data_IF_037781873145
#
_entry.id   IF_037781873145
#
_cell.length_a   1.000
_cell.length_b   1.000
_cell.length_c   1.000
_cell.angle_alpha   90.00
_cell.angle_beta   90.00
_cell.angle_gamma   90.00
#
_symmetry.space_group_name_H-M   'P 1'
#
loop_
_entity.id
_entity.type
_entity.pdbx_description
1 polymer ?
#
# COMPACT_ATOMS: atom_id res chain seq x y z
N UNK A 1 15.82 -14.62 -15.68
CA UNK A 1 15.46 -13.83 -16.88
C UNK A 1 14.64 -12.88 -16.77
N UNK A 2 14.53 -11.35 -16.21
CA UNK A 2 13.81 -10.20 -16.34
C UNK A 2 13.12 -9.65 -17.43
N UNK A 3 12.50 -10.26 -17.79
CA UNK A 3 11.83 -9.49 -19.30
C UNK A 3 11.38 -7.84 -19.06
N UNK A 4 11.88 -7.37 -19.71
CA UNK A 4 11.84 -5.60 -18.94
C UNK A 4 10.00 -5.08 -19.27
N UNK A 5 10.42 -4.26 -18.30
CA UNK A 5 8.43 -4.07 -17.90
C UNK A 5 7.92 -3.18 -19.53
N UNK A 6 8.59 -2.71 -20.56
CA UNK A 6 8.01 -2.31 -21.82
C UNK A 6 8.17 -3.55 -22.64
N UNK A 7 8.34 -4.72 -22.77
CA UNK A 7 8.14 -5.30 -23.55
C UNK A 7 6.83 -6.16 -22.90
N UNK A 8 6.84 -6.19 -21.95
CA UNK A 8 5.41 -6.82 -21.26
C UNK A 8 3.79 -5.57 -21.66
N UNK A 9 4.23 -4.62 -21.30
CA UNK A 9 2.81 -3.55 -22.33
C UNK A 9 3.00 -3.69 -23.69
N UNK A 10 3.69 -3.84 -23.98
CA UNK A 10 3.98 -3.90 -26.09
C UNK A 10 2.71 -5.21 -25.95
N UNK A 11 3.14 -6.40 -25.26
CA UNK A 11 3.11 -7.96 -25.74
C UNK A 11 1.23 -7.86 -25.73
N UNK A 12 0.72 -6.66 -24.86
CA UNK A 12 -0.65 -7.27 -24.01
C UNK A 12 -1.05 -6.38 -25.35
N UNK A 13 -0.93 -5.13 -26.02
CA UNK A 13 -1.71 -4.66 -27.52
C UNK A 13 -1.20 -5.90 -28.56
N UNK A 14 -0.31 -6.57 -28.38
CA UNK A 14 -0.20 -7.46 -29.41
C UNK A 14 -1.16 -8.88 -29.34
N UNK A 15 -1.63 -9.58 -27.87
CA UNK A 15 -1.99 -10.21 -27.77
C UNK A 15 -3.46 -9.63 -27.98
N UNK A 16 -4.47 -8.44 -27.54
CA UNK A 16 -5.90 -7.73 -27.80
C UNK A 16 -6.03 -7.77 -29.16
N UNK A 17 -4.93 -7.10 -30.34
CA UNK A 17 -5.39 -7.38 -31.51
C UNK A 17 -5.49 -9.27 -32.01
N UNK A 18 -4.16 -9.55 -31.87
CA UNK A 18 -4.80 -10.87 -32.14
C UNK A 18 -5.79 -11.71 -31.51
N UNK A 19 -6.79 -11.51 -29.94
CA UNK A 19 -7.31 -12.08 -29.92
C UNK A 19 -8.64 -11.02 -30.97
N UNK A 20 -9.02 -9.78 -31.01
CA UNK A 20 -9.99 -9.09 -31.82
C UNK A 20 -10.05 -10.05 -33.73
N UNK A 21 -8.79 -9.89 -33.74
CA UNK A 21 -8.55 -10.84 -35.22
C UNK A 21 -8.74 -11.80 -35.46
N UNK A 22 -9.01 -13.13 -34.48
CA UNK A 22 -9.39 -13.98 -34.12
C UNK A 22 -10.69 -14.27 -34.06
N UNK A 23 -11.04 -13.89 -33.05
CA UNK A 23 -13.12 -13.11 -33.50
C UNK A 23 -13.63 -13.32 -34.47
N UNK A 24 -12.97 -11.77 -35.18
CA UNK A 24 -13.49 -11.13 -36.00
C UNK A 24 -13.41 -12.77 -37.38
N UNK A 25 -12.01 -13.53 -37.60
CA UNK A 25 -12.01 -14.06 -38.28
C UNK A 25 -13.09 -15.35 -38.17
N UNK A 26 -13.73 -16.04 -36.75
CA UNK A 26 -14.57 -16.38 -36.40
C UNK A 26 -16.28 -15.47 -37.02
N UNK A 27 -16.68 -14.79 -36.22
CA UNK A 27 -17.92 -13.95 -36.90
C UNK A 27 -18.06 -14.02 -38.57
N UNK A 28 -16.72 -14.03 -38.94
CA UNK A 28 -16.97 -13.60 -40.84
C UNK A 28 -16.98 -14.93 -41.40
N UNK A 29 -17.31 -16.55 -40.49
CA UNK A 29 -17.32 -17.74 -41.03
C UNK A 29 -19.08 -17.45 -40.77
N UNK A 30 -19.17 -16.96 -39.74
CA UNK A 30 -21.32 -17.15 -39.16
C UNK A 30 -21.96 -15.94 -39.89
N UNK A 31 -21.39 -14.86 -40.51
CA UNK A 31 -21.56 -13.54 -41.04
C UNK A 31 -23.49 -14.01 -42.02
N UNK A 32 -23.26 -15.19 -42.98
CA UNK A 32 -24.65 -15.46 -43.38
C UNK A 32 -25.87 -15.87 -42.81
N UNK A 33 -25.62 -16.21 -41.36
CA UNK A 33 -26.62 -16.32 -40.39
C UNK A 33 -26.68 -15.84 -39.15
N UNK A 34 -26.24 -14.28 -39.19
CA UNK A 34 -25.75 -13.53 -37.90
C UNK A 34 -26.08 -11.98 -38.78
N UNK A 35 -27.23 -11.33 -38.00
CA UNK A 35 -27.46 -9.93 -38.31
C UNK A 35 -25.97 -9.21 -37.74
N UNK A 36 -26.26 -8.28 -38.32
CA UNK A 36 -25.27 -7.32 -38.53
C UNK A 36 -24.99 -6.55 -36.90
N UNK A 37 -26.21 -6.32 -36.17
CA UNK A 37 -26.45 -5.82 -34.80
C UNK A 37 -26.18 -7.21 -33.71
N UNK A 38 -26.59 -8.04 -33.98
CA UNK A 38 -25.70 -9.16 -33.16
C UNK A 38 -24.30 -9.43 -32.96
N UNK A 39 -24.27 -9.20 -34.45
CA UNK A 39 -22.34 -9.33 -34.58
C UNK A 39 -22.13 -8.11 -33.67
N UNK A 40 -22.47 -7.05 -33.70
CA UNK A 40 -21.79 -5.67 -32.77
C UNK A 40 -22.07 -6.03 -31.47
N UNK A 41 -23.23 -6.32 -30.65
CA UNK A 41 -23.05 -6.56 -29.35
C UNK A 41 -22.45 -8.05 -28.90
N UNK A 42 -22.53 -9.05 -30.20
CA UNK A 42 -21.65 -9.97 -29.50
C UNK A 42 -19.91 -9.47 -29.56
N UNK A 43 -19.16 -8.44 -30.50
CA UNK A 43 -18.01 -8.08 -29.73
C UNK A 43 -17.98 -7.09 -28.62
N UNK A 44 -19.04 -6.64 -27.95
CA UNK A 44 -18.75 -6.00 -26.91
C UNK A 44 -18.38 -7.47 -25.72
N UNK A 45 -18.16 -8.22 -25.57
CA UNK A 45 -17.96 -9.53 -24.02
C UNK A 45 -16.41 -9.53 -24.66
N UNK A 46 -15.94 -9.55 -25.79
CA UNK A 46 -14.34 -9.44 -25.84
C UNK A 46 -13.52 -8.31 -25.60
N UNK A 47 -14.15 -7.36 -25.94
CA UNK A 47 -13.76 -5.81 -25.14
C UNK A 47 -13.76 -5.42 -23.80
N UNK A 48 -14.71 -5.98 -22.91
CA UNK A 48 -15.19 -5.73 -21.97
C UNK A 48 -13.91 -6.83 -21.30
N UNK A 49 -13.95 -8.13 -21.89
CA UNK A 49 -12.82 -8.59 -21.19
C UNK A 49 -11.36 -8.20 -21.37
N UNK A 50 -11.15 -7.49 -22.34
CA UNK A 50 -9.37 -7.38 -22.98
C UNK A 50 -9.12 -6.04 -21.86
N UNK A 51 -10.53 -4.94 -21.45
CA UNK A 51 -10.17 -4.08 -20.84
C UNK A 51 -9.94 -4.18 -19.24
N UNK A 52 -10.91 -5.39 -18.62
CA UNK A 52 -10.63 -6.10 -17.74
C UNK A 52 -9.61 -6.56 -17.21
N UNK A 53 -8.88 -7.30 -18.08
CA UNK A 53 -7.56 -8.28 -17.72
C UNK A 53 -6.33 -7.23 -18.44
N UNK A 54 -6.80 -6.29 -19.35
CA UNK A 54 -5.40 -5.91 -19.87
C UNK A 54 -5.43 -3.90 -19.75
N UNK A 55 -7.08 -3.42 -19.12
CA UNK A 55 -6.30 -2.58 -18.60
C UNK A 55 -7.39 -1.33 -20.02
N UNK A 56 -7.18 0.14 -19.43
CA UNK A 56 -7.94 0.80 -20.03
C UNK A 56 -7.54 1.38 -21.44
N UNK A 57 -5.98 1.07 -21.27
CA UNK A 57 -5.19 1.87 -23.02
C UNK A 57 -5.54 0.61 -23.95
N UNK A 58 -5.27 -0.76 -23.82
CA UNK A 58 -5.53 -1.86 -24.16
C UNK A 58 -6.76 -2.14 -25.02
N UNK A 59 -8.16 -1.80 -23.75
CA UNK A 59 -9.61 -1.81 -23.96
C UNK A 59 -10.18 -0.51 -24.85
N UNK A 60 -8.94 0.58 -25.00
CA UNK A 60 -9.83 1.82 -25.92
C UNK A 60 -8.92 1.47 -27.05
N UNK A 61 -7.96 0.68 -27.44
CA UNK A 61 -7.28 0.93 -28.53
C UNK A 61 -8.20 -0.85 -29.10
N UNK A 62 -8.57 -1.58 -28.72
CA UNK A 62 -9.49 -3.06 -29.27
C UNK A 62 -10.51 -2.41 -29.39
N UNK A 63 -11.77 -0.91 -29.01
CA UNK A 63 -12.52 -0.58 -29.77
C UNK A 63 -12.45 0.10 -30.66
N UNK A 64 -11.28 0.71 -31.12
CA UNK A 64 -11.03 1.88 -32.01
C UNK A 64 -11.06 0.38 -33.69
N UNK A 65 -10.26 -0.93 -33.29
CA UNK A 65 -9.98 -1.49 -34.31
C UNK A 65 -11.22 -2.40 -34.57
N UNK A 66 -11.96 -2.95 -33.29
CA UNK A 66 -12.86 -3.10 -33.10
C UNK A 66 -14.22 -3.11 -34.32
N UNK A 67 -14.27 -1.55 -34.11
CA UNK A 67 -14.97 -0.33 -34.99
C UNK A 67 -14.56 -0.19 -36.44
N UNK A 68 -13.35 -0.12 -36.69
CA UNK A 68 -12.79 -0.07 -38.27
C UNK A 68 -13.17 -1.91 -38.93
N UNK A 69 -12.49 -2.91 -38.26
CA UNK A 69 -12.87 -3.81 -38.50
C UNK A 69 -14.47 -4.51 -38.74
N UNK A 70 -15.14 -4.05 -37.59
CA UNK A 70 -16.65 -4.03 -37.48
C UNK A 70 -17.15 -3.58 -39.21
N UNK A 71 -16.56 -2.24 -39.62
CA UNK A 71 -17.35 -1.34 -40.92
C UNK A 71 -16.88 -2.07 -42.15
N UNK A 72 -15.19 -2.46 -41.88
CA UNK A 72 -14.92 -3.42 -43.32
C UNK A 72 -15.65 -4.52 -43.44
N UNK A 73 -15.79 -5.19 -42.72
CA UNK A 73 -16.19 -6.67 -42.97
C UNK A 73 -17.40 -6.97 -43.17
N UNK A 74 -18.29 -6.35 -42.28
CA UNK A 74 -20.07 -6.73 -41.89
C UNK A 74 -20.75 -5.36 -42.14
N UNK A 75 -20.25 -4.43 -42.78
CA UNK A 75 -21.26 -3.28 -43.37
C UNK A 75 -21.34 -3.05 -44.78
N UNK A 76 -22.03 -3.41 -45.27
CA UNK A 76 -22.23 -3.01 -46.92
C UNK A 76 -21.84 -1.53 -47.05
N UNK A 77 -21.34 -1.16 -48.45
CA UNK A 77 -20.22 -2.20 -48.99
C UNK A 77 -19.36 -3.18 -48.43
N UNK A 78 -19.20 -4.29 -48.55
CA UNK A 78 -17.65 -4.79 -47.99
C UNK A 78 -16.55 -4.44 -48.20
N UNK A 79 -15.85 -4.72 -47.37
CA UNK A 79 -14.49 -4.20 -47.74
C UNK A 79 -14.10 -2.64 -47.84
N UNK A 80 -14.87 -1.88 -47.72
CA UNK A 80 -14.68 -0.31 -47.55
C UNK A 80 -15.48 0.06 -46.39
N UNK A 81 -14.55 1.29 -46.24
CA UNK A 81 -15.30 2.34 -45.19
C UNK A 81 -16.11 3.81 -44.93
N UNK A 82 -16.75 3.30 -46.60
CA UNK A 82 -17.89 3.82 -46.83
C UNK A 82 -19.21 3.17 -46.11
N UNK A 83 -20.34 3.67 -45.55
CA UNK A 83 -21.23 3.79 -44.80
C UNK A 83 -22.64 4.15 -45.90
N UNK A 84 -23.44 3.57 -46.67
CA UNK A 84 -24.11 3.68 -47.81
C UNK A 84 -25.87 4.06 -47.02
N UNK A 85 -25.85 3.73 -45.81
CA UNK A 85 -27.39 3.47 -45.39
C UNK A 85 -26.77 3.98 -43.88
N UNK A 86 -28.14 5.31 -43.94
CA UNK A 86 -27.96 5.54 -42.40
C UNK A 86 -27.87 4.98 -41.47
N UNK A 87 -28.73 4.26 -41.24
CA UNK A 87 -29.33 2.79 -40.17
C UNK A 87 -27.94 2.25 -39.57
N UNK A 88 -27.07 2.20 -40.70
CA UNK A 88 -25.13 1.37 -40.05
C UNK A 88 -24.53 2.25 -39.70
N UNK A 89 -24.75 3.86 -39.74
CA UNK A 89 -24.23 4.79 -39.37
C UNK A 89 -24.39 4.62 -37.66
N UNK A 90 -25.95 4.77 -37.12
CA UNK A 90 -26.49 5.00 -36.26
C UNK A 90 -25.97 3.44 -35.39
N UNK A 91 -25.92 2.44 -36.06
CA UNK A 91 -25.45 1.07 -35.47
C UNK A 91 -23.64 1.22 -34.88
N UNK A 92 -23.01 2.28 -36.34
CA UNK A 92 -21.45 2.17 -35.71
C UNK A 92 -21.86 3.34 -34.78
N UNK A 93 -22.40 4.16 -34.39
CA UNK A 93 -21.85 5.34 -33.79
C UNK A 93 -22.22 4.62 -32.22
N UNK A 94 -23.78 3.78 -31.73
CA UNK A 94 -23.92 3.53 -30.61
C UNK A 94 -22.86 2.58 -30.39
N UNK A 95 -22.30 1.43 -31.39
CA UNK A 95 -21.67 0.70 -30.98
C UNK A 95 -20.31 1.39 -30.48
N UNK A 96 -19.45 2.14 -31.33
CA UNK A 96 -18.61 3.11 -30.46
C UNK A 96 -19.01 3.69 -29.30
N UNK A 97 -19.97 4.60 -28.97
CA UNK A 97 -20.59 5.23 -27.71
C UNK A 97 -20.44 3.51 -26.53
N UNK A 98 -21.00 2.66 -26.67
CA UNK A 98 -20.96 2.08 -25.70
C UNK A 98 -19.95 0.76 -25.33
N UNK A 99 -19.48 0.47 -26.44
CA UNK A 99 -17.88 0.28 -26.30
C UNK A 99 -16.67 0.87 -25.65
N UNK A 100 -16.65 2.90 -25.69
CA UNK A 100 -16.14 3.38 -24.87
C UNK A 100 -16.46 3.69 -23.33
N UNK A 101 -17.90 3.86 -23.10
CA UNK A 101 -18.63 3.62 -22.17
C UNK A 101 -17.87 2.45 -20.94
N UNK A 102 -17.95 1.27 -21.50
CA UNK A 102 -17.90 -0.29 -21.08
C UNK A 102 -16.53 -0.29 -20.77
N UNK A 103 -15.50 0.24 -21.45
CA UNK A 103 -14.28 0.51 -21.20
C UNK A 103 -13.63 0.91 -20.08
N UNK A 104 -14.45 2.30 -19.96
CA UNK A 104 -14.31 3.44 -18.81
C UNK A 104 -14.71 2.81 -17.48
N UNK A 105 -16.02 2.20 -17.94
CA UNK A 105 -16.56 1.68 -16.67
C UNK A 105 -15.73 0.83 -15.86
N UNK A 106 -15.11 -0.51 -16.78
CA UNK A 106 -14.74 -1.35 -16.66
C UNK A 106 -12.94 -1.20 -15.90
N UNK A 107 -12.51 -0.12 -16.39
CA UNK A 107 -11.42 0.50 -16.34
C UNK A 107 -11.58 1.19 -14.78
N UNK A 108 -12.48 1.65 -14.53
CA UNK A 108 -12.44 2.91 -13.51
C UNK A 108 -12.81 2.02 -12.58
N UNK A 109 -13.53 0.62 -12.33
CA UNK A 109 -14.04 -0.30 -11.78
C UNK A 109 -12.54 -1.30 -11.08
N UNK A 110 -11.61 -1.40 -11.78
CA UNK A 110 -10.65 -2.17 -11.54
C UNK A 110 -9.38 -1.07 -10.75
N UNK A 111 -9.37 0.20 -10.65
CA UNK A 111 -8.33 0.86 -10.82
C UNK A 111 -9.04 1.34 -9.33
N UNK A 112 -10.57 1.21 -8.72
CA UNK A 112 -11.14 1.48 -7.64
C UNK A 112 -10.79 -0.01 -6.82
N UNK A 113 -10.88 -1.44 -7.47
CA UNK A 113 -10.81 -2.09 -6.58
C UNK A 113 -9.49 -2.75 -5.95
N UNK A 114 -8.46 -1.98 -7.21
CA UNK A 114 -6.86 -1.76 -6.73
C UNK A 114 -6.30 -1.14 -5.69
N UNK A 115 -7.49 -0.11 -5.51
CA UNK A 115 -7.12 0.73 -4.74
C UNK A 115 -7.56 0.97 -3.63
N UNK A 116 -9.10 0.00 -3.03
CA UNK A 116 -10.08 -0.78 -1.91
C UNK A 116 -8.40 -1.50 -1.03
N UNK A 117 -8.14 -2.41 -1.85
CA UNK A 117 -7.33 -3.71 -1.74
C UNK A 117 -5.45 -3.14 -1.32
N UNK A 118 -5.25 -1.56 -1.95
CA UNK A 118 -4.14 -1.06 -1.13
C UNK A 118 -4.17 -0.43 0.46
N UNK A 119 -5.66 0.15 0.41
CA UNK A 119 -6.00 0.98 1.54
C UNK A 119 -6.66 -0.49 2.68
N UNK A 120 -7.31 -1.43 2.34
CA UNK A 120 -7.55 -2.33 2.98
C UNK A 120 -5.63 -2.87 3.94
N UNK A 121 -5.14 -3.14 3.02
CA UNK A 121 -3.29 -3.44 3.55
C UNK A 121 -3.26 -3.11 4.15
N UNK A 122 -2.88 -1.22 3.51
CA UNK A 122 -2.20 -0.50 5.03
C UNK A 122 -3.45 -0.10 6.19
N UNK A 123 -4.57 -0.74 6.13
CA UNK A 123 -5.02 -0.91 7.50
C UNK A 123 -4.87 -1.65 8.42
N UNK A 124 -4.65 -2.91 7.74
CA UNK A 124 -4.21 -3.98 8.40
C UNK A 124 -2.85 -3.87 9.06
N UNK A 125 -1.48 -3.58 8.95
CA UNK A 125 -0.52 -3.10 8.61
C UNK A 125 -0.62 -1.68 9.87
N UNK A 126 -1.22 -1.10 9.75
CA UNK A 126 -1.37 0.07 11.07
C UNK A 126 -2.05 -0.91 12.41
N UNK A 127 -3.20 -1.60 12.01
CA UNK A 127 -3.56 -2.19 13.14
C UNK A 127 -2.98 -3.36 13.77
N UNK A 128 -2.01 -3.91 13.00
CA UNK A 128 -1.28 -5.21 13.45
C UNK A 128 -0.10 -4.40 14.23
N UNK A 129 0.29 -3.05 13.67
CA UNK A 129 1.30 -2.44 14.76
C UNK A 129 1.07 -1.89 15.54
N UNK A 130 -0.22 -1.11 15.80
CA UNK A 130 -0.86 -0.84 17.31
C UNK A 130 -1.49 -2.30 18.13
N UNK A 131 -1.68 -3.21 17.52
CA UNK A 131 -1.60 -4.02 18.68
C UNK A 131 -0.07 -4.60 19.07
N UNK A 132 0.93 -4.83 18.43
CA UNK A 132 2.23 -5.31 18.53
C UNK A 132 2.78 -4.59 19.80
N UNK A 133 2.12 -3.03 19.38
CA UNK A 133 2.78 -2.14 20.44
C UNK A 133 2.02 -2.01 22.30
N UNK A 134 0.83 -2.43 21.94
CA UNK A 134 0.11 -2.14 22.95
C UNK A 134 0.27 -3.21 24.17
N UNK A 135 0.19 -2.78 25.61
CA UNK A 135 1.18 -3.24 26.45
C UNK A 135 2.47 -3.02 26.69
N UNK A 136 3.53 -2.89 25.72
CA UNK A 136 4.70 -2.63 25.75
C UNK A 136 5.24 -1.39 26.29
N UNK A 137 5.58 -1.90 28.00
CA UNK A 137 6.50 -0.93 28.57
C UNK A 137 7.57 -0.89 28.39
N UNK A 138 8.28 -1.23 27.75
CA UNK A 138 10.10 -1.24 27.86
C UNK A 138 10.55 -0.62 26.48
N UNK A 139 10.65 -0.06 25.99
CA UNK A 139 11.19 1.44 25.11
C UNK A 139 12.40 -0.03 24.24
N UNK A 140 12.83 -1.01 24.53
CA UNK A 140 13.81 -1.49 23.65
C UNK A 140 12.68 -2.97 22.91
N UNK A 141 12.00 -3.54 23.79
CA UNK A 141 10.80 -4.03 22.98
C UNK A 141 9.84 -3.33 21.95
N UNK A 142 9.68 -2.19 22.11
CA UNK A 142 8.89 -1.07 21.21
C UNK A 142 9.81 -0.88 20.08
N UNK A 143 11.12 -0.54 20.22
CA UNK A 143 12.21 -0.42 19.13
C UNK A 143 12.50 -1.57 18.21
N UNK A 144 12.36 -2.47 18.41
CA UNK A 144 12.22 -3.73 18.37
C UNK A 144 11.24 -4.75 17.39
N UNK A 145 10.09 -3.87 18.09
CA UNK A 145 9.11 -4.31 16.90
C UNK A 145 8.52 -3.48 16.18
N UNK A 146 8.85 -2.27 16.10
CA UNK A 146 9.07 -1.09 14.90
C UNK A 146 9.99 -1.33 14.29
N UNK A 147 11.16 -1.60 14.45
CA UNK A 147 12.34 -1.92 13.19
C UNK A 147 11.69 -2.87 12.67
N UNK A 148 11.39 -4.09 12.88
CA UNK A 148 10.81 -5.19 12.49
C UNK A 148 9.79 -5.00 11.59
N UNK A 149 8.79 -4.29 11.65
CA UNK A 149 7.52 -4.00 11.17
C UNK A 149 8.31 -3.03 9.94
N UNK A 150 9.07 -2.21 10.26
CA UNK A 150 9.50 -1.07 9.21
C UNK A 150 10.52 -2.15 7.89
N UNK A 151 11.34 -3.49 8.31
CA UNK A 151 12.01 -4.25 7.84
C UNK A 151 10.85 -4.61 6.84
N UNK A 152 9.98 -5.76 7.62
CA UNK A 152 8.57 -6.32 6.70
C UNK A 152 8.06 -5.69 5.93
N UNK A 153 7.42 -4.20 5.85
CA UNK A 153 7.03 -3.55 5.10
C UNK A 153 7.59 -2.94 4.22
N UNK A 154 8.76 -2.45 4.08
CA UNK A 154 9.44 -1.82 3.24
C UNK A 154 10.28 -2.54 2.18
N UNK A 155 10.71 -3.97 2.73
CA UNK A 155 11.47 -4.65 2.21
C UNK A 155 13.33 -4.05 2.31
N UNK A 156 13.20 -3.47 3.63
CA UNK A 156 14.91 -3.08 3.30
C UNK A 156 16.14 -3.77 4.24
N UNK A 157 16.99 -3.90 3.12
CA UNK A 157 18.16 -4.38 3.41
C UNK A 157 18.79 -4.00 4.83
N UNK A 158 18.51 -3.18 5.55
CA UNK A 158 19.19 -2.61 6.77
C UNK A 158 17.86 -1.25 7.53
N UNK A 159 17.77 -2.07 8.64
CA UNK A 159 16.97 -0.63 9.25
C UNK A 159 17.28 -0.34 10.94
N UNK A 160 17.96 0.86 10.70
CA UNK A 160 18.41 1.10 12.05
C UNK A 160 17.80 2.37 12.43
N UNK A 161 17.03 2.33 14.04
CA UNK A 161 16.02 2.85 15.15
C UNK A 161 16.97 2.99 16.26
N UNK A 162 16.72 4.86 16.02
CA UNK A 162 17.87 5.65 16.95
C UNK A 162 16.69 6.25 17.75
N UNK A 163 17.02 5.60 19.58
CA UNK A 163 16.36 6.28 20.32
C UNK A 163 17.08 7.88 21.00
N UNK A 164 16.20 9.05 21.08
CA UNK A 164 17.21 9.45 21.79
C UNK A 164 16.20 10.00 23.32
N UNK A 165 17.18 10.39 24.75
CA UNK A 165 16.55 9.91 25.86
C UNK A 165 17.49 10.36 26.70
N UNK A 166 17.36 9.95 28.38
CA UNK A 166 18.19 9.43 29.08
C UNK A 166 19.03 8.29 29.50
N UNK A 167 18.55 7.69 28.80
CA UNK A 167 19.65 6.41 28.03
C UNK A 167 19.73 6.01 26.45
N UNK A 168 20.35 7.02 25.66
CA UNK A 168 20.24 6.77 23.97
C UNK A 168 20.31 4.86 23.49
N UNK A 169 19.65 5.10 22.99
CA UNK A 169 20.07 3.22 22.32
C UNK A 169 20.02 3.15 20.94
N UNK A 170 20.65 2.34 20.16
CA UNK A 170 20.21 2.17 18.50
C UNK A 170 20.32 0.87 18.24
N UNK A 171 19.39 0.52 17.83
CA UNK A 171 18.44 -0.99 17.66
C UNK A 171 19.26 -0.85 15.81
N UNK A 172 19.29 -2.14 15.69
CA UNK A 172 19.61 -2.26 13.96
C UNK A 172 19.02 -4.24 13.17
N UNK A 173 18.15 -3.74 12.52
CA UNK A 173 17.97 -4.96 11.66
C UNK A 173 18.46 -5.03 10.46
N UNK A 174 19.36 -6.40 10.21
CA UNK A 174 19.97 -7.37 11.00
C UNK A 174 21.13 -6.30 11.93
N UNK A 175 21.18 -7.38 12.77
CA UNK A 175 22.35 -6.85 13.88
C UNK A 175 23.40 -7.11 13.49
N UNK A 176 23.83 -6.44 12.95
CA UNK A 176 24.79 -5.84 12.02
C UNK A 176 25.19 -4.29 11.63
N UNK A 177 26.98 -3.82 11.77
CA UNK A 177 26.83 -2.50 11.88
C UNK A 177 26.72 -1.95 10.73
N UNK A 178 25.61 -0.39 10.59
CA UNK A 178 24.99 0.06 9.94
C UNK A 178 26.02 -0.08 8.31
N UNK A 179 25.26 0.35 7.42
CA UNK A 179 26.03 0.40 6.13
C UNK A 179 26.73 1.83 5.81
N UNK A 180 27.78 1.94 5.17
CA UNK A 180 28.82 3.31 5.06
C UNK A 180 28.26 3.90 4.36
N UNK A 181 27.25 3.62 3.41
CA UNK A 181 26.31 4.31 2.57
C UNK A 181 25.16 5.38 3.15
N UNK A 182 25.06 6.45 3.19
CA UNK A 182 23.96 7.50 3.49
C UNK A 182 22.56 6.66 3.48
N UNK A 183 21.34 6.62 4.40
CA UNK A 183 19.97 5.69 4.45
C UNK A 183 19.75 6.81 3.35
N UNK A 184 18.51 5.62 2.62
CA UNK A 184 17.50 6.46 1.55
C UNK A 184 16.57 6.87 2.12
N UNK A 185 16.35 6.83 3.33
CA UNK A 185 15.08 7.45 4.25
C UNK A 185 15.26 7.88 5.55
N UNK A 186 15.51 8.76 5.96
CA UNK A 186 15.03 9.13 7.54
C UNK A 186 13.74 9.47 7.97
N UNK A 187 12.98 8.80 8.87
CA UNK A 187 11.99 9.38 9.52
C UNK A 187 12.12 9.43 10.50
N UNK A 188 11.37 10.48 11.34
CA UNK A 188 11.48 11.18 12.67
C UNK A 188 10.54 10.53 13.76
N UNK A 189 10.77 10.22 14.72
CA UNK A 189 9.75 9.35 15.66
C UNK A 189 10.04 10.78 16.37
N UNK A 190 8.73 11.46 16.19
CA UNK A 190 8.13 12.60 16.99
C UNK A 190 6.67 12.79 17.75
N UNK A 191 7.04 13.11 19.43
CA UNK A 191 6.15 12.97 20.22
C UNK A 191 6.05 14.49 20.76
N UNK A 192 4.59 14.38 21.42
CA UNK A 192 3.82 15.98 22.12
C UNK A 192 4.98 16.93 22.22
N UNK A 193 6.43 16.32 23.12
CA UNK A 193 6.98 16.98 24.25
C UNK A 193 8.69 16.92 22.92
N UNK A 194 8.81 16.62 22.09
CA UNK A 194 9.68 16.02 20.86
C UNK A 194 10.01 15.23 20.57
N UNK A 195 11.69 15.36 19.67
CA UNK A 195 11.69 14.33 18.74
C UNK A 195 12.19 13.20 20.15
N UNK A 196 11.90 11.82 19.85
CA UNK A 196 11.98 10.62 20.77
C UNK A 196 12.68 10.01 19.74
N UNK A 197 13.18 10.21 18.62
CA UNK A 197 14.70 9.54 18.31
C UNK A 197 14.39 9.71 16.17
N UNK A 198 14.97 8.86 15.56
CA UNK A 198 14.64 8.36 14.49
C UNK A 198 15.23 6.97 13.70
N UNK A 199 14.01 6.92 12.80
CA UNK A 199 14.24 5.12 12.06
C UNK A 199 15.11 5.85 10.26
N UNK A 200 16.30 5.32 9.94
CA UNK A 200 16.97 5.12 9.19
C UNK A 200 16.86 3.77 8.67
N UNK A 201 16.64 3.56 7.00
CA UNK A 201 16.46 2.95 5.89
C UNK A 201 17.48 2.73 4.68
N UNK A 202 18.12 1.56 4.64
CA UNK A 202 18.71 1.70 3.57
C UNK A 202 17.84 0.66 2.94
N UNK A 203 18.14 0.40 1.68
CA UNK A 203 17.07 0.05 0.60
C UNK A 203 17.93 -0.02 -1.27
N UNK A 204 18.42 -1.66 -1.48
CA UNK A 204 19.08 -0.82 -2.71
C UNK A 204 18.19 -1.63 -4.26
N UNK A 205 17.31 -2.27 -3.84
CA UNK A 205 16.80 -2.71 -5.33
C UNK A 205 15.52 -1.89 -5.64
N UNK A 206 15.02 -1.19 -5.07
CA UNK A 206 14.03 -0.26 -5.44
C UNK A 206 14.04 1.02 -4.74
N UNK A 207 13.57 2.37 -5.24
CA UNK A 207 13.05 3.26 -5.06
C UNK A 207 11.95 3.39 -4.10
N UNK A 208 12.39 4.09 -3.04
CA UNK A 208 10.99 4.28 -1.97
C UNK A 208 9.70 5.23 -2.58
N UNK A 209 8.69 4.31 -2.76
CA UNK A 209 7.53 5.11 -3.30
C UNK A 209 6.72 5.92 -2.39
N UNK A 210 6.09 7.01 -2.55
CA UNK A 210 5.74 7.92 -1.95
C UNK A 210 4.26 7.53 -0.90
N UNK A 211 3.72 6.35 -1.32
CA UNK A 211 2.97 5.82 -0.53
C UNK A 211 3.37 4.95 0.96
N UNK A 212 4.76 4.17 0.26
CA UNK A 212 5.78 3.96 1.55
C UNK A 212 6.27 5.33 2.52
N UNK A 213 6.85 5.61 1.71
CA UNK A 213 7.36 6.83 2.68
C UNK A 213 5.89 7.27 3.85
N UNK A 214 4.97 7.53 3.25
CA UNK A 214 3.74 7.77 4.23
C UNK A 214 3.72 6.82 5.33
N UNK A 215 3.48 5.39 4.64
CA UNK A 215 2.87 4.44 5.70
C UNK A 215 4.27 4.53 7.14
N UNK A 216 5.72 4.42 6.36
CA UNK A 216 6.58 4.67 7.53
C UNK A 216 6.73 5.78 8.56
N UNK A 217 6.07 6.83 7.93
CA UNK A 217 5.58 8.05 8.85
C UNK A 217 4.48 8.06 9.96
N UNK A 218 3.81 6.89 9.34
CA UNK A 218 2.99 6.70 10.41
C UNK A 218 2.86 5.71 11.38
N UNK A 219 4.08 4.96 10.70
CA UNK A 219 4.59 4.04 11.67
C UNK A 219 5.41 4.58 12.73
N UNK A 220 6.36 5.56 12.51
CA UNK A 220 6.54 6.48 13.66
C UNK A 220 6.47 6.97 14.21
N UNK A 221 5.18 7.62 13.83
CA UNK A 221 3.85 8.54 14.90
C UNK A 221 3.49 7.53 15.85
N UNK A 222 2.92 6.06 15.26
CA UNK A 222 2.47 5.14 16.35
C UNK A 222 3.81 4.73 17.52
N UNK A 223 4.38 4.33 16.54
CA UNK A 223 5.83 3.99 17.97
C UNK A 223 6.32 5.52 18.99
N UNK A 224 5.85 6.17 18.35
CA UNK A 224 6.04 7.75 19.28
C UNK A 224 5.50 7.54 20.15
N UNK A 225 3.98 7.51 19.90
CA UNK A 225 2.58 7.50 21.22
C UNK A 225 3.07 6.19 22.12
N UNK A 226 3.75 5.18 21.54
CA UNK A 226 3.58 3.90 22.39
C UNK A 226 4.77 4.32 23.36
N UNK A 227 6.15 5.02 22.95
CA UNK A 227 7.11 5.28 23.53
C UNK A 227 7.05 6.32 24.84
N UNK A 228 6.29 7.26 24.35
CA UNK A 228 5.91 8.18 25.34
C UNK A 228 4.81 7.36 26.33
N UNK A 229 4.10 6.86 26.15
CA UNK A 229 3.26 5.81 27.09
C UNK A 229 3.93 4.87 27.62
N UNK A 230 5.15 4.40 27.27
CA UNK A 230 6.26 4.08 28.10
C UNK A 230 7.50 4.61 29.09
N UNK A 231 7.78 5.63 28.59
CA UNK A 231 8.07 6.70 29.35
C UNK A 231 7.20 7.06 30.93
N UNK A 232 6.37 7.64 30.49
CA UNK A 232 5.04 8.15 31.40
C UNK A 232 4.79 7.12 32.33
N UNK A 233 4.54 5.76 31.97
CA UNK A 233 4.71 4.70 33.23
C UNK A 233 5.60 4.24 34.01
N UNK A 234 6.93 4.65 32.98
CA UNK A 234 8.06 4.07 33.67
C UNK A 234 8.01 5.46 34.38
N UNK A 235 8.02 6.50 34.64
CA UNK A 235 8.68 7.86 35.20
C UNK A 235 7.15 7.55 36.81
N UNK A 236 5.73 7.04 36.24
CA UNK A 236 5.70 6.96 37.27
C UNK A 236 5.64 6.39 38.20
N UNK A 237 5.65 5.01 37.65
CA UNK A 237 6.15 3.61 38.22
C UNK A 237 7.80 4.23 39.52
N UNK A 238 8.36 4.49 38.77
CA UNK A 238 9.74 5.26 39.64
C UNK A 238 9.52 6.24 40.69
N UNK A 239 8.40 7.06 40.56
CA UNK A 239 7.87 7.98 41.78
C UNK A 239 7.08 7.42 42.86
N UNK A 240 6.43 6.09 42.81
CA UNK A 240 5.39 5.38 43.44
C UNK A 240 6.62 4.25 44.41
N UNK A 241 7.92 4.18 43.58
CA UNK A 241 8.32 3.20 44.60
C UNK A 241 9.16 4.74 45.40
N UNK A 242 9.67 5.80 44.70
CA UNK A 242 10.60 6.63 45.53
C UNK A 242 9.58 7.13 46.96
N UNK A 243 8.32 7.46 46.98
CA UNK A 243 7.26 7.92 47.70
C UNK A 243 7.45 6.54 48.81
N UNK A 244 7.21 5.11 48.23
CA UNK A 244 6.88 4.08 48.96
C UNK A 244 8.29 4.09 50.22
N UNK A 245 9.73 4.29 49.18
CA UNK A 245 11.24 4.27 50.28
C UNK A 245 10.88 5.47 51.40
N UNK A 246 10.25 6.38 51.08
CA UNK A 246 10.28 7.77 51.97
C UNK A 246 9.52 7.71 53.08
N UNK A 247 8.13 7.30 52.53
CA UNK A 247 7.01 6.87 53.73
C UNK A 247 7.89 5.39 55.08
N UNK A 248 8.38 4.29 54.43
CA UNK A 248 9.10 3.76 54.99
C UNK A 248 10.23 4.08 56.18
N UNK A 249 11.40 4.78 55.72
CA UNK A 249 12.26 5.76 56.14
C UNK A 249 12.03 6.66 57.31
N UNK A 250 10.50 6.83 57.13
CA UNK A 250 9.91 8.06 57.91
C UNK A 250 9.17 7.48 59.09
N UNK A 251 8.45 5.91 58.78
CA UNK A 251 8.46 5.06 59.72
C UNK A 251 9.38 4.38 60.75
N UNK A 252 10.75 3.75 60.03
CA UNK A 252 11.89 3.31 61.07
C UNK A 252 11.88 4.59 61.54
N UNK A 253 13.00 6.14 61.06
CA UNK A 253 12.94 7.27 62.46
C UNK A 253 11.75 7.27 63.39
N UNK A 254 10.99 7.76 62.86
CA UNK A 254 10.25 7.09 64.45
C UNK A 254 9.87 6.81 65.59
N UNK A 255 10.26 5.08 64.86
CA UNK A 255 9.87 4.09 65.57
C UNK A 255 11.27 3.80 66.64
N UNK A 256 12.54 4.48 65.88
CA UNK A 256 13.59 4.18 66.81
C UNK A 256 14.02 5.50 67.28
N UNK A 257 12.90 6.76 67.05
CA UNK A 257 13.33 8.05 67.76
C UNK A 257 12.22 7.77 69.42
N UNK A 258 11.69 6.45 69.14
CA UNK A 258 10.17 6.93 70.07
C UNK A 258 10.92 5.49 71.51
N UNK A 259 11.71 4.43 70.54
CA UNK A 259 12.61 3.46 71.54
C UNK A 259 13.79 4.00 72.31
N UNK A 260 14.38 4.95 71.44
CA UNK A 260 15.86 6.17 72.19
C UNK A 260 15.13 6.75 73.27
N UNK A 261 14.02 7.42 73.20
CA UNK A 261 13.42 8.20 74.28
C UNK A 261 12.88 7.85 75.42
N UNK A 262 12.48 6.33 75.73
CA UNK A 262 12.05 5.63 76.82
C UNK A 262 13.19 5.28 77.74
N UNK A 263 14.41 4.87 77.68
CA UNK A 263 15.47 4.51 78.40
C UNK A 263 16.26 5.88 78.92
N UNK A 264 16.16 7.07 78.36
CA UNK A 264 16.84 8.18 78.12
C UNK A 264 15.56 9.26 79.57
N UNK A 265 14.54 8.86 79.86
CA UNK A 265 13.78 9.67 80.49
C UNK A 265 13.50 9.08 81.91
N UNK A 266 14.49 7.77 82.40
CA UNK A 266 14.39 7.28 83.65
C UNK A 266 15.81 7.79 84.18
#
# INVERSE_FOLDING_TARGET
MRISPLISRFGRYILAVGLIASITAIFFTMRDGLDKTLIALLYLVPLGLITAYWGLGPGITSALITFLTFNYFFIPPYYTLAVHQPADVVILVIFMVVAVVISQLVGRMQASLIAATAREREATQLYELSIALTGLHNEHAIAQILARQVQEVSQGEHVELNLTGTEPFSFHLPEVSSPIRPPELTVSIQAARGNLGEILLWKSATPIASGEKRLLETFASQGALALERARLAQAESRAKVLEESDHLKSILLSSVSHELRTPLST
#
